data_IF_298023982809
#
_entry.id   IF_298023982809
#
_cell.length_a   1.000
_cell.length_b   1.000
_cell.length_c   1.000
_cell.angle_alpha   90.00
_cell.angle_beta   90.00
_cell.angle_gamma   90.00
#
_symmetry.space_group_name_H-M   'P 1'
#
loop_
_entity.id
_entity.type
_entity.pdbx_description
1 polymer ?
#
# COMPACT_ATOMS: atom_id res chain seq x y z
N UNK A 1 -34.19 1.72 0.50
CA UNK A 1 -33.63 2.54 0.99
C UNK A 1 -34.31 4.04 1.32
N UNK A 2 -34.58 5.10 2.77
CA UNK A 2 -35.31 5.77 2.72
C UNK A 2 -34.03 7.04 2.08
N UNK A 3 -35.19 8.13 2.35
CA UNK A 3 -34.42 9.94 2.12
C UNK A 3 -33.05 10.25 2.38
N UNK A 4 -33.22 9.66 3.82
CA UNK A 4 -32.29 9.73 4.85
C UNK A 4 -30.46 9.48 4.34
N UNK A 5 -30.87 7.68 3.84
CA UNK A 5 -29.72 6.85 3.00
C UNK A 5 -28.98 7.60 1.91
N UNK A 6 -30.18 8.18 1.19
CA UNK A 6 -29.45 8.81 -0.37
C UNK A 6 -29.33 10.08 0.03
N UNK A 7 -29.58 11.29 0.82
CA UNK A 7 -28.87 12.12 1.14
C UNK A 7 -27.60 11.64 2.05
N UNK A 8 -27.60 10.74 2.37
CA UNK A 8 -25.81 10.72 2.98
C UNK A 8 -25.15 9.92 2.24
N UNK A 9 -25.42 9.23 1.24
CA UNK A 9 -24.69 8.54 -0.06
C UNK A 9 -24.27 9.48 -1.01
N UNK A 10 -25.34 10.55 -1.45
CA UNK A 10 -24.72 12.00 -2.03
C UNK A 10 -23.59 12.73 -1.08
N UNK A 11 -23.53 12.78 -0.05
CA UNK A 11 -22.93 13.38 1.07
C UNK A 11 -21.22 13.15 0.84
N UNK A 12 -21.02 11.32 0.94
CA UNK A 12 -20.15 10.56 0.72
C UNK A 12 -19.81 10.84 -0.58
N UNK A 13 -19.92 10.66 -1.50
CA UNK A 13 -19.80 10.51 -3.42
C UNK A 13 -19.51 12.25 -3.60
N UNK A 14 -19.92 13.29 -2.89
CA UNK A 14 -19.12 14.58 -3.19
C UNK A 14 -18.34 14.72 -2.28
N UNK A 15 -17.45 13.78 -1.22
CA UNK A 15 -16.68 14.31 -0.25
C UNK A 15 -15.78 13.31 -1.27
N UNK A 16 -15.68 12.20 -1.57
CA UNK A 16 -14.85 10.96 -2.21
C UNK A 16 -14.29 11.85 -3.72
N UNK A 17 -15.37 13.18 -4.38
CA UNK A 17 -14.79 13.51 -5.24
C UNK A 17 -13.64 14.56 -5.36
N UNK A 18 -13.85 15.56 -4.20
CA UNK A 18 -13.40 16.33 -3.55
C UNK A 18 -11.94 16.05 -3.21
N UNK A 19 -11.91 14.79 -2.81
CA UNK A 19 -10.33 13.78 -2.03
C UNK A 19 -9.75 13.63 -3.26
N UNK A 20 -10.49 12.76 -4.68
CA UNK A 20 -10.01 12.67 -5.78
C UNK A 20 -9.51 13.64 -6.35
N UNK A 21 -9.94 14.53 -6.60
CA UNK A 21 -9.30 16.67 -7.17
C UNK A 21 -7.98 16.58 -6.78
N UNK A 22 -8.09 16.21 -5.02
CA UNK A 22 -7.47 17.15 -4.19
C UNK A 22 -6.19 16.38 -4.25
N UNK A 23 -6.44 15.26 -4.34
CA UNK A 23 -5.09 13.85 -3.92
C UNK A 23 -4.38 13.20 -5.33
N UNK A 24 -5.13 13.66 -6.19
CA UNK A 24 -4.81 13.07 -7.70
C UNK A 24 -4.83 11.03 -7.60
N UNK A 25 -6.44 10.90 -6.11
CA UNK A 25 -6.43 9.45 -6.17
C UNK A 25 -7.59 8.89 -6.99
N UNK A 26 -6.83 7.64 -7.93
CA UNK A 26 -7.51 7.11 -9.07
C UNK A 26 -8.83 6.68 -8.28
N UNK A 27 -10.40 7.07 -8.36
CA UNK A 27 -11.50 6.28 -7.88
C UNK A 27 -12.11 6.10 -9.39
N UNK A 28 -12.72 4.78 -9.03
CA UNK A 28 -13.66 4.27 -10.06
C UNK A 28 -14.84 5.01 -9.94
N UNK A 29 -15.25 5.20 -11.40
CA UNK A 29 -15.95 6.20 -12.21
C UNK A 29 -17.73 5.95 -11.46
N UNK A 30 -17.99 4.75 -11.00
CA UNK A 30 -19.12 3.94 -10.50
C UNK A 30 -18.93 4.26 -9.09
N UNK A 31 -18.35 4.47 -8.45
CA UNK A 31 -18.29 4.75 -6.87
C UNK A 31 -18.58 6.27 -6.88
N UNK A 32 -18.36 7.26 -7.81
CA UNK A 32 -18.77 8.42 -8.21
C UNK A 32 -20.47 8.79 -8.78
N UNK A 33 -20.89 7.61 -8.81
CA UNK A 33 -22.48 7.90 -9.23
C UNK A 33 -23.06 7.42 -7.97
N UNK A 34 -24.24 8.95 -8.05
CA UNK A 34 -24.72 9.27 -6.87
C UNK A 34 -26.36 8.91 -7.06
N UNK A 35 -26.27 7.90 -8.30
CA UNK A 35 -27.67 7.23 -8.70
C UNK A 35 -27.29 5.70 -8.54
N UNK A 36 -26.09 5.28 -7.83
CA UNK A 36 -25.85 3.83 -8.11
C UNK A 36 -25.96 3.21 -6.23
N UNK A 37 -27.02 3.15 -5.63
CA UNK A 37 -27.59 3.12 -4.43
C UNK A 37 -28.67 1.21 -4.63
N UNK A 38 -28.51 0.60 -4.04
CA UNK A 38 -29.30 -0.42 -3.82
C UNK A 38 -28.86 -1.97 -3.91
N UNK A 39 -29.68 -2.72 -3.91
CA UNK A 39 -29.30 -4.46 -3.94
C UNK A 39 -28.48 -5.40 -5.06
N UNK A 40 -27.98 -4.30 -5.88
CA UNK A 40 -27.33 -4.67 -7.12
C UNK A 40 -25.61 -5.21 -6.09
N UNK A 41 -25.43 -6.50 -6.38
CA UNK A 41 -24.06 -6.99 -5.67
C UNK A 41 -23.26 -6.15 -7.01
N UNK A 42 -21.98 -5.70 -6.66
CA UNK A 42 -20.47 -5.74 -7.57
C UNK A 42 -20.73 -6.61 -8.35
N UNK A 43 -20.31 -6.64 -9.79
CA UNK A 43 -19.84 -7.38 -10.92
C UNK A 43 -18.64 -7.96 -10.28
N UNK A 44 -18.11 -8.81 -10.73
CA UNK A 44 -16.55 -9.21 -10.55
C UNK A 44 -15.23 -8.36 -11.06
N UNK A 45 -15.72 -7.31 -12.74
CA UNK A 45 -14.96 -6.33 -12.60
C UNK A 45 -15.03 -5.23 -11.47
N UNK A 46 -15.80 -4.63 -10.93
CA UNK A 46 -16.47 -3.73 -10.36
C UNK A 46 -15.47 -4.05 -8.71
N UNK A 47 -15.49 -5.54 -8.37
CA UNK A 47 -15.08 -5.44 -7.47
C UNK A 47 -13.27 -5.53 -7.57
N UNK A 48 -12.51 -6.08 -8.87
CA UNK A 48 -11.26 -5.85 -9.16
C UNK A 48 -11.11 -4.15 -9.26
N UNK A 49 -11.97 -3.43 -10.00
CA UNK A 49 -11.35 -2.18 -9.93
C UNK A 49 -11.62 -1.59 -8.67
N UNK A 50 -12.69 -1.75 -7.74
CA UNK A 50 -12.61 -1.39 -6.71
C UNK A 50 -10.90 -1.70 -5.70
N UNK A 51 -10.60 -2.89 -5.62
CA UNK A 51 -9.64 -3.66 -5.03
C UNK A 51 -8.27 -2.98 -5.27
N UNK A 52 -7.91 -3.00 -6.36
CA UNK A 52 -7.09 -1.77 -7.21
C UNK A 52 -6.71 -0.88 -6.44
N UNK A 53 -7.89 0.19 -6.31
CA UNK A 53 -7.95 1.17 -6.19
C UNK A 53 -7.66 1.56 -4.42
N UNK A 54 -8.28 0.70 -3.54
CA UNK A 54 -7.93 0.50 -2.05
C UNK A 54 -6.97 -0.01 -2.17
N UNK A 55 -6.35 -1.10 -2.85
CA UNK A 55 -4.49 -1.23 -2.62
C UNK A 55 -3.92 -0.31 -2.61
N UNK A 56 -3.69 0.52 -3.88
CA UNK A 56 -2.86 1.74 -3.59
C UNK A 56 -2.79 2.48 -2.23
N UNK A 57 -4.17 2.65 -1.75
CA UNK A 57 -4.30 3.25 -0.31
C UNK A 57 -3.12 2.70 0.95
N UNK A 58 -4.25 1.46 1.28
CA UNK A 58 -3.44 0.60 1.83
C UNK A 58 -1.84 0.73 1.89
N UNK A 59 -1.19 0.20 0.44
CA UNK A 59 0.23 0.37 0.21
C UNK A 59 1.00 1.52 0.88
N UNK A 60 0.35 2.65 0.41
CA UNK A 60 0.67 4.33 1.19
C UNK A 60 0.67 4.23 2.54
N UNK A 61 -0.18 3.98 3.09
CA UNK A 61 -0.57 3.94 4.77
C UNK A 61 1.15 2.53 5.40
N UNK A 62 0.77 1.74 4.62
CA UNK A 62 2.05 0.76 5.30
C UNK A 62 3.84 1.24 4.87
N UNK A 63 3.48 2.02 3.94
CA UNK A 63 5.04 2.81 3.73
C UNK A 63 4.99 3.64 5.01
N UNK A 64 3.96 4.50 4.97
CA UNK A 64 3.96 6.05 5.75
C UNK A 64 4.21 5.72 7.08
N UNK A 65 3.69 4.08 7.95
CA UNK A 65 3.67 3.49 9.18
C UNK A 65 5.18 3.01 9.32
N UNK A 66 5.61 2.47 8.33
CA UNK A 66 7.13 1.94 8.33
C UNK A 66 8.03 2.91 8.36
N UNK A 67 7.38 4.00 7.98
CA UNK A 67 8.66 5.36 8.10
C UNK A 67 8.76 6.17 9.36
N UNK A 68 7.31 5.97 9.82
CA UNK A 68 7.23 6.16 11.17
C UNK A 68 8.15 5.69 12.38
N UNK A 69 7.78 4.31 12.18
CA UNK A 69 8.64 3.42 12.82
C UNK A 69 9.95 3.72 13.24
N UNK A 70 10.53 3.82 11.54
CA UNK A 70 12.51 3.87 10.99
C UNK A 70 12.50 5.19 11.98
N UNK A 71 11.56 6.25 11.92
CA UNK A 71 11.88 7.48 12.70
C UNK A 71 11.91 7.12 14.16
N UNK A 72 11.34 6.71 14.87
CA UNK A 72 11.45 5.99 16.38
C UNK A 72 12.43 5.25 16.79
N UNK A 73 13.07 4.45 15.95
CA UNK A 73 13.83 3.58 15.80
C UNK A 73 15.27 4.00 15.54
N UNK A 74 15.68 4.73 14.18
CA UNK A 74 16.60 5.05 14.09
C UNK A 74 16.95 6.67 13.90
N UNK A 75 15.88 7.34 14.24
CA UNK A 75 15.45 8.78 14.09
C UNK A 75 15.83 9.40 12.24
N UNK A 76 16.11 10.59 12.20
CA UNK A 76 16.47 11.34 10.98
C UNK A 76 17.92 11.77 10.31
N UNK A 77 18.39 11.78 9.50
CA UNK A 77 19.19 12.33 8.91
C UNK A 77 19.19 13.58 7.96
N UNK A 78 19.41 15.05 8.33
CA UNK A 78 19.44 15.63 7.38
C UNK A 78 18.15 16.08 7.62
N UNK A 79 16.85 15.35 7.95
CA UNK A 79 15.62 15.40 8.05
C UNK A 79 14.69 14.65 7.49
N UNK A 80 15.71 13.72 6.81
CA UNK A 80 14.87 12.38 5.66
C UNK A 80 15.10 11.33 7.45
N UNK A 81 13.94 9.95 7.04
CA UNK A 81 13.71 8.78 7.68
C UNK A 81 14.91 8.61 7.21
N UNK A 82 15.43 7.33 7.92
CA UNK A 82 16.52 6.11 7.76
C UNK A 82 16.13 5.08 7.97
N UNK A 83 16.50 4.18 7.57
CA UNK A 83 17.04 3.02 8.23
C UNK A 83 18.06 2.65 8.26
N UNK A 84 19.01 2.36 9.00
CA UNK A 84 20.16 1.58 9.95
C UNK A 84 20.35 0.45 10.13
N UNK A 85 21.49 -0.22 9.49
CA UNK A 85 22.08 -1.78 10.10
C UNK A 85 23.22 -1.52 10.08
N UNK A 86 24.07 -2.09 10.87
CA UNK A 86 25.11 -1.67 11.60
C UNK A 86 25.94 -0.14 11.23
N UNK A 87 26.93 -0.20 10.46
CA UNK A 87 27.53 1.08 9.99
C UNK A 87 26.85 1.52 8.80
N UNK A 88 25.76 1.31 8.15
CA UNK A 88 25.07 1.79 7.26
C UNK A 88 23.61 2.62 7.37
N UNK A 89 23.35 3.34 6.83
CA UNK A 89 22.30 4.31 6.97
C UNK A 89 21.31 4.81 5.52
N UNK A 90 20.48 3.96 5.02
CA UNK A 90 19.69 4.30 3.99
C UNK A 90 18.87 5.43 4.28
N UNK A 91 18.91 5.94 3.24
CA UNK A 91 17.69 6.97 3.17
C UNK A 91 16.15 6.55 2.80
N UNK A 92 15.12 6.81 3.21
CA UNK A 92 13.83 6.54 2.96
C UNK A 92 12.70 7.18 2.51
N UNK A 93 12.26 6.47 1.39
CA UNK A 93 11.23 7.88 1.03
C UNK A 93 10.25 6.86 0.56
N UNK A 94 8.63 7.43 0.81
CA UNK A 94 7.66 6.96 0.65
C UNK A 94 7.65 5.86 -0.48
N UNK A 95 7.91 6.51 -1.23
CA UNK A 95 7.86 6.40 -2.74
C UNK A 95 8.75 4.88 -3.14
N UNK A 96 9.78 4.82 -2.47
CA UNK A 96 10.42 3.55 -2.09
C UNK A 96 10.29 2.45 -2.01
N UNK A 97 9.22 2.63 -0.57
CA UNK A 97 8.82 1.83 0.34
C UNK A 97 7.85 1.10 -0.95
N UNK A 98 6.65 2.27 -1.17
CA UNK A 98 5.63 1.45 -2.23
C UNK A 98 5.96 0.75 -3.22
N UNK A 99 7.40 1.07 -4.07
CA UNK A 99 7.86 0.60 -4.92
C UNK A 99 8.09 -1.00 -4.44
N UNK A 100 9.13 -1.43 -3.78
CA UNK A 100 9.30 -2.14 -3.45
C UNK A 100 8.13 -3.32 -2.55
N UNK A 101 7.28 -2.53 -2.09
CA UNK A 101 6.13 -3.29 -2.05
C UNK A 101 5.24 -3.91 -3.08
N UNK A 102 5.40 -3.14 -4.05
CA UNK A 102 4.64 -3.05 -5.46
C UNK A 102 5.06 -4.82 -6.05
N UNK A 103 7.01 -4.57 -5.70
CA UNK A 103 7.33 -5.17 -6.63
C UNK A 103 7.72 -6.79 -6.32
N UNK A 104 7.64 -6.61 -4.98
CA UNK A 104 8.01 -7.85 -3.92
C UNK A 104 6.71 -8.48 -2.92
N UNK A 105 5.85 -7.84 -3.49
CA UNK A 105 4.24 -8.35 -2.72
C UNK A 105 3.23 -8.06 -3.68
N UNK A 106 3.13 -7.16 -4.24
CA UNK A 106 1.50 -7.34 -5.01
C UNK A 106 1.61 -8.23 -5.90
N UNK A 107 3.01 -7.98 -7.10
CA UNK A 107 2.96 -8.53 -8.73
C UNK A 107 2.90 -10.17 -7.98
N UNK A 108 4.15 -10.02 -6.82
CA UNK A 108 3.87 -11.49 -6.63
C UNK A 108 2.88 -12.38 -6.40
N UNK A 109 1.91 -11.56 -5.66
CA UNK A 109 0.74 -11.95 -4.98
C UNK A 109 -0.38 -12.21 -6.31
N UNK A 110 -0.11 -11.31 -7.17
CA UNK A 110 -0.94 -11.42 -8.49
C UNK A 110 -0.75 -12.20 -9.61
N UNK A 111 0.84 -12.67 -9.81
CA UNK A 111 0.97 -13.56 -10.62
C UNK A 111 0.98 -15.03 -9.89
N UNK A 112 0.83 -15.50 -8.62
CA UNK A 112 0.51 -16.76 -7.73
C UNK A 112 -0.59 -16.63 -7.43
N UNK A 113 -1.93 -15.58 -7.73
CA UNK A 113 -3.38 -15.91 -7.80
C UNK A 113 -3.87 -14.93 -8.83
N UNK A 114 -3.81 -15.36 -10.25
CA UNK A 114 -4.31 -14.83 -11.40
C UNK A 114 -5.77 -14.28 -11.53
N UNK A 115 -6.96 -15.52 -11.08
CA UNK A 115 -7.99 -15.28 -10.65
C UNK A 115 -8.35 -14.29 -9.60
N UNK A 116 -7.90 -13.70 -8.69
CA UNK A 116 -8.07 -13.20 -7.28
C UNK A 116 -7.58 -12.01 -7.63
N UNK A 117 -6.08 -11.35 -8.14
CA UNK A 117 -5.57 -10.49 -9.09
C UNK A 117 -5.36 -9.38 -7.64
N UNK A 118 -6.16 -8.66 -7.39
CA UNK A 118 -6.19 -7.41 -6.51
C UNK A 118 -6.40 -7.53 -5.28
N UNK A 119 -7.82 -8.59 -5.26
CA UNK A 119 -8.68 -9.07 -4.53
C UNK A 119 -7.83 -9.91 -3.70
N UNK A 120 -6.97 -10.42 -3.56
CA UNK A 120 -5.51 -11.54 -2.96
C UNK A 120 -5.19 -10.25 -2.59
N UNK A 121 -4.48 -8.89 -2.95
CA UNK A 121 -3.73 -8.03 -2.69
C UNK A 121 -4.38 -7.04 -1.51
N UNK A 122 -5.51 -7.21 -1.62
CA UNK A 122 -6.17 -6.48 -0.70
C UNK A 122 -6.36 -7.44 0.55
N UNK A 123 -6.69 -8.47 0.48
CA UNK A 123 -6.96 -9.61 1.43
C UNK A 123 -5.67 -9.39 2.56
N UNK A 124 -4.19 -9.23 1.86
CA UNK A 124 -3.28 -9.91 2.29
C UNK A 124 -2.84 -8.34 3.20
N UNK A 125 -3.08 -7.25 2.56
CA UNK A 125 -3.29 -5.83 3.28
C UNK A 125 -4.01 -5.47 4.43
N UNK A 126 -5.32 -6.41 4.27
CA UNK A 126 -6.00 -6.42 5.65
C UNK A 126 -5.66 -7.56 6.48
N UNK A 127 -5.07 -8.58 6.12
CA UNK A 127 -4.82 -9.27 7.48
C UNK A 127 -3.54 -8.92 8.30
N UNK A 128 -2.48 -7.97 7.58
CA UNK A 128 -1.47 -7.32 8.96
C UNK A 128 -2.21 -6.63 9.27
N UNK A 129 -3.28 -5.47 8.86
CA UNK A 129 -3.74 -4.67 9.78
C UNK A 129 -4.98 -4.90 10.97
N UNK A 130 -5.46 -6.59 10.80
CA UNK A 130 -6.12 -7.11 11.39
C UNK A 130 -5.03 -7.42 12.88
N UNK A 131 -4.18 -7.83 12.20
CA UNK A 131 -2.83 -8.21 13.28
C UNK A 131 -1.93 -7.21 14.05
N UNK A 132 -1.94 -6.43 12.99
CA UNK A 132 -1.28 -4.79 13.68
C UNK A 132 -2.12 -4.58 14.62
N UNK A 133 -3.56 -4.51 14.78
CA UNK A 133 -4.82 -3.82 15.60
C UNK A 133 -4.51 -5.61 16.87
N UNK A 134 -4.61 -6.31 16.43
CA UNK A 134 -4.98 -7.47 17.81
C UNK A 134 -3.47 -7.65 18.73
N UNK A 135 -1.93 -7.43 17.48
CA UNK A 135 -0.64 -7.96 18.14
C UNK A 135 0.00 -6.57 18.25
N UNK A 136 0.13 -5.61 17.89
CA UNK A 136 0.92 -4.42 17.68
C UNK A 136 2.14 -4.71 16.72
N UNK A 137 1.71 -5.52 16.32
CA UNK A 137 3.06 -6.21 15.45
C UNK A 137 2.41 -6.37 13.58
N UNK A 138 3.27 -5.92 12.79
CA UNK A 138 3.50 -5.46 11.64
C UNK A 138 3.79 -6.04 10.84
N UNK A 139 3.93 -7.47 10.56
CA UNK A 139 4.69 -8.35 8.94
C UNK A 139 5.44 -7.72 8.12
N UNK A 140 4.50 -6.15 7.97
CA UNK A 140 5.63 -5.59 6.54
C UNK A 140 6.86 -5.21 7.66
N UNK A 141 7.06 -4.79 8.87
CA UNK A 141 8.02 -4.09 9.37
C UNK A 141 9.55 -4.87 9.53
N UNK A 142 9.13 -6.22 9.74
CA UNK A 142 9.37 -7.39 9.57
C UNK A 142 10.29 -7.34 7.89
N UNK A 143 9.56 -8.07 7.53
CA UNK A 143 9.69 -7.70 5.69
C UNK A 143 10.05 -6.75 5.49
N UNK A 144 10.18 -5.33 5.47
CA UNK A 144 11.24 -4.76 4.75
C UNK A 144 12.30 -3.95 5.28
N UNK A 145 12.23 -4.66 6.89
CA UNK A 145 13.69 -4.60 7.14
C UNK A 145 14.43 -5.49 6.50
N UNK A 146 13.97 -6.71 6.76
CA UNK A 146 15.00 -7.78 5.97
C UNK A 146 15.22 -7.20 4.65
N UNK A 147 14.58 -6.83 3.77
CA UNK A 147 14.69 -6.56 2.55
C UNK A 147 15.91 -5.11 2.70
N UNK A 148 15.75 -4.70 3.68
CA UNK A 148 16.57 -3.30 3.79
C UNK A 148 18.06 -3.73 4.07
N UNK A 149 18.09 -4.78 5.02
CA UNK A 149 19.11 -5.02 6.03
C UNK A 149 20.11 -5.92 4.63
N UNK A 150 19.73 -6.40 3.76
CA UNK A 150 20.27 -7.55 2.91
C UNK A 150 21.20 -6.21 1.82
N UNK A 151 19.91 -5.24 1.61
CA UNK A 151 20.77 -4.16 0.67
C UNK A 151 21.91 -3.41 1.13
N UNK A 152 21.95 -3.15 2.65
CA UNK A 152 22.95 -2.84 3.69
C UNK A 152 24.14 -3.51 3.44
N UNK A 153 23.77 -4.94 3.36
CA UNK A 153 25.25 -5.82 3.85
C UNK A 153 25.40 -5.85 2.69
N UNK A 154 25.09 -5.74 1.41
CA UNK A 154 25.88 -5.68 -0.13
C UNK A 154 26.54 -4.55 -0.34
N UNK A 155 25.61 -3.21 0.17
CA UNK A 155 26.36 -1.76 0.04
C UNK A 155 27.35 -1.89 0.56
N UNK A 156 27.62 -2.62 2.28
CA UNK A 156 28.98 -2.98 2.81
C UNK A 156 30.26 -3.90 2.05
N UNK A 157 29.48 -4.71 1.26
CA UNK A 157 30.02 -5.83 0.57
C UNK A 157 31.10 -5.15 -0.62
N UNK A 158 30.56 -4.03 -0.97
CA UNK A 158 31.28 -3.26 -2.32
C UNK A 158 30.59 -3.82 -3.57
N UNK A 159 29.18 -4.73 -2.89
CA UNK A 159 28.88 -5.54 -3.91
C UNK A 159 27.91 -4.27 -5.22
N UNK A 160 27.83 -5.00 -6.57
CA UNK A 160 27.08 -3.70 -7.10
C UNK A 160 25.50 -4.28 -6.59
N UNK A 161 24.62 -2.85 -6.27
CA UNK A 161 23.55 -2.99 -6.13
C UNK A 161 22.50 -4.09 -7.25
N UNK A 162 21.81 -4.97 -6.83
CA UNK A 162 21.39 -6.00 -7.83
C UNK A 162 19.88 -5.01 -8.92
N UNK A 163 20.60 -4.41 -10.18
CA UNK A 163 20.30 -4.48 -10.99
C UNK A 163 19.82 -5.95 -12.40
N UNK A 164 18.41 -6.07 -11.82
CA UNK A 164 18.17 -7.56 -12.54
C UNK A 164 18.60 -6.65 -13.84
N UNK A 165 19.50 -7.23 -14.43
CA UNK A 165 19.33 -7.69 -15.69
C UNK A 165 18.44 -8.49 -15.91
N UNK A 166 17.37 -7.93 -16.69
CA UNK A 166 15.84 -8.71 -17.04
C UNK A 166 16.73 -9.73 -18.72
N UNK A 167 17.33 -10.68 -18.29
CA UNK A 167 17.47 -11.64 -19.26
C UNK A 167 16.48 -12.26 -19.42
N UNK A 168 15.42 -12.33 -19.80
CA UNK A 168 14.48 -13.38 -20.62
C UNK A 168 13.64 -14.17 -20.17
#
# INVERSE_FOLDING_TARGET
>A
MNDIEKAKIKRLVARLKVLSERDGCSVPSWMLDENRYGNSSLTAAEQQEWAESVCAHMRGSVALLYLIECGKRFGFREGDYVFRDGGTALGLTRELIEKVLIKYVEEDLIRHKPAEAHIAVYQFYQANDQRLNESGHSWFNEFLDEIFTDVAVRLRAGEDLPVKSNTH
#
